data_IF_026581433879
#
_entry.id   IF_026581433879
#
_cell.length_a   1.000
_cell.length_b   1.000
_cell.length_c   1.000
_cell.angle_alpha   90.00
_cell.angle_beta   90.00
_cell.angle_gamma   90.00
#
_symmetry.space_group_name_H-M   'P 1'
#
loop_
_entity.id
_entity.type
_entity.pdbx_description
1 polymer ?
#
# COMPACT_ATOMS: atom_id res chain seq x y z
N UNK A 1 -20.69 31.93 -11.48
CA UNK A 1 -21.92 32.00 -12.15
C UNK A 1 -23.09 31.27 -11.80
N UNK A 2 -24.37 31.69 -11.09
CA UNK A 2 -25.52 30.95 -10.53
C UNK A 2 -24.48 30.69 -9.00
N UNK A 3 -23.81 31.91 -8.57
CA UNK A 3 -22.62 31.96 -8.76
C UNK A 3 -21.95 31.49 -7.72
N UNK A 4 -20.99 30.65 -7.77
CA UNK A 4 -19.97 29.28 -6.90
C UNK A 4 -18.26 30.18 -6.99
N UNK A 5 -18.16 30.12 -6.31
CA UNK A 5 -16.35 30.19 -6.85
C UNK A 5 -15.41 29.05 -7.30
N UNK A 6 -14.95 29.07 -8.46
CA UNK A 6 -14.53 28.08 -9.15
C UNK A 6 -13.24 28.75 -9.43
N UNK A 7 -12.25 28.22 -8.52
CA UNK A 7 -10.48 28.54 -8.67
C UNK A 7 -9.89 26.79 -8.31
N UNK A 8 -9.16 26.79 -9.73
CA UNK A 8 -7.99 26.10 -9.84
C UNK A 8 -6.62 26.62 -10.01
N UNK A 9 -5.82 26.11 -9.11
CA UNK A 9 -4.26 26.32 -9.22
C UNK A 9 -2.98 25.01 -9.32
N UNK A 10 -2.70 25.18 -10.37
CA UNK A 10 -1.40 24.09 -10.20
C UNK A 10 -0.37 24.68 -9.70
N UNK A 11 0.61 24.59 -9.03
CA UNK A 11 1.82 24.56 -8.70
C UNK A 11 2.91 23.78 -8.78
N UNK A 12 3.97 23.77 -9.90
CA UNK A 12 4.78 22.83 -10.08
C UNK A 12 6.46 23.44 -9.21
N UNK A 13 6.40 21.91 -8.14
CA UNK A 13 7.66 22.36 -7.06
C UNK A 13 8.81 21.26 -7.67
N UNK A 14 9.67 22.25 -8.16
CA UNK A 14 10.79 21.60 -9.44
C UNK A 14 10.63 20.08 -10.54
N UNK A 15 11.30 19.67 -10.75
CA UNK A 15 10.34 18.81 -11.73
C UNK A 15 10.10 17.68 -11.06
N UNK A 16 9.52 17.69 -10.01
CA UNK A 16 9.08 16.41 -9.14
C UNK A 16 8.16 16.55 -8.90
N UNK A 17 7.37 17.36 -8.13
CA UNK A 17 6.06 17.96 -7.15
C UNK A 17 5.35 18.76 -7.90
N UNK A 18 4.03 17.91 -8.33
CA UNK A 18 2.67 18.80 -8.83
C UNK A 18 1.75 18.74 -8.29
N UNK A 19 1.33 20.08 -7.57
CA UNK A 19 0.29 20.40 -6.58
C UNK A 19 -1.24 20.63 -7.43
N UNK A 20 -1.89 19.87 -7.52
CA UNK A 20 -3.03 20.27 -8.02
C UNK A 20 -3.99 21.33 -6.66
N UNK A 21 -4.35 22.15 -6.82
CA UNK A 21 -5.59 22.22 -6.15
C UNK A 21 -7.32 22.89 -7.06
N UNK A 22 -8.24 22.06 -6.72
CA UNK A 22 -9.46 22.56 -6.92
C UNK A 22 -10.37 22.88 -5.86
N UNK A 23 -11.15 24.07 -6.70
CA UNK A 23 -12.06 24.52 -5.16
C UNK A 23 -13.29 25.30 -6.14
N UNK A 24 -14.20 24.46 -5.73
CA UNK A 24 -15.60 24.91 -5.98
C UNK A 24 -16.84 24.80 -5.27
N UNK A 25 -17.00 26.20 -5.03
CA UNK A 25 -18.14 26.49 -4.14
C UNK A 25 -19.31 27.29 -4.73
N UNK A 26 -20.31 26.39 -4.66
CA UNK A 26 -21.54 27.44 -5.39
C UNK A 26 -22.95 27.42 -4.33
N UNK A 27 -23.68 28.42 -3.85
CA UNK A 27 -24.65 28.36 -3.16
C UNK A 27 -25.75 28.71 -4.24
N UNK A 28 -26.14 28.39 -5.33
CA UNK A 28 -26.71 28.34 -6.34
C UNK A 28 -27.76 27.37 -6.28
N UNK A 29 -28.96 27.21 -6.23
CA UNK A 29 -30.38 26.48 -6.14
C UNK A 29 -31.10 26.97 -7.09
N UNK A 30 -31.30 25.96 -7.80
CA UNK A 30 -32.76 26.12 -9.34
C UNK A 30 -33.51 24.67 -8.96
N UNK A 31 -34.90 24.73 -9.12
CA UNK A 31 -35.30 24.20 -9.63
C UNK A 31 -36.09 23.91 -10.76
N UNK A 32 -36.38 23.60 -12.11
CA UNK A 32 -36.75 23.19 -13.15
C UNK A 32 -37.56 21.52 -12.73
N UNK A 33 -39.16 21.51 -12.71
CA UNK A 33 -39.87 20.57 -12.43
C UNK A 33 -39.30 19.44 -11.38
N UNK A 34 -39.03 17.78 -11.93
CA UNK A 34 -38.73 16.94 -11.15
C UNK A 34 -37.08 17.08 -10.66
N UNK A 35 -36.48 17.69 -11.55
CA UNK A 35 -35.21 18.76 -11.38
C UNK A 35 -35.05 19.39 -10.48
N UNK A 36 -33.46 19.02 -9.60
CA UNK A 36 -33.28 20.35 -8.51
C UNK A 36 -31.76 20.14 -9.20
N UNK A 37 -30.99 21.53 -8.95
CA UNK A 37 -29.69 22.34 -8.80
C UNK A 37 -29.14 22.66 -7.39
N UNK A 38 -28.53 21.55 -6.95
CA UNK A 38 -28.20 22.06 -5.37
C UNK A 38 -26.62 22.62 -4.82
N UNK A 39 -26.70 23.59 -3.67
CA UNK A 39 -25.34 23.58 -3.47
C UNK A 39 -24.10 22.61 -3.56
N UNK A 40 -23.35 23.17 -3.60
CA UNK A 40 -21.96 22.82 -3.64
C UNK A 40 -20.42 22.75 -3.13
N UNK A 41 -20.11 22.42 -1.96
CA UNK A 41 -18.98 22.72 -1.86
C UNK A 41 -17.63 21.74 -1.90
N UNK A 42 -16.97 21.88 -2.78
CA UNK A 42 -15.86 20.63 -2.65
C UNK A 42 -14.07 21.40 -2.81
N UNK A 43 -13.71 20.92 -2.19
CA UNK A 43 -12.19 21.73 -2.25
C UNK A 43 -11.21 19.79 -2.47
N UNK A 44 -10.58 20.11 -3.17
CA UNK A 44 -9.55 19.06 -3.72
C UNK A 44 -7.71 19.48 -4.03
N UNK A 45 -7.12 18.74 -3.19
CA UNK A 45 -6.02 18.90 -3.27
C UNK A 45 -5.47 17.58 -3.53
N UNK A 46 -4.70 17.19 -4.66
CA UNK A 46 -3.56 16.31 -5.45
C UNK A 46 -2.45 16.62 -5.19
N UNK A 47 -1.50 16.23 -4.66
CA UNK A 47 -0.20 16.31 -4.22
C UNK A 47 0.31 14.76 -5.10
N UNK A 48 0.90 14.92 -6.66
CA UNK A 48 1.70 14.27 -7.47
C UNK A 48 2.89 13.91 -7.32
N UNK A 49 3.72 13.21 -6.83
CA UNK A 49 5.18 13.37 -7.01
C UNK A 49 5.75 12.48 -9.01
N UNK A 50 5.42 13.38 -9.69
CA UNK A 50 6.33 13.05 -10.88
C UNK A 50 7.49 12.25 -10.76
N UNK A 51 8.21 12.73 -10.51
CA UNK A 51 9.29 11.74 -10.55
C UNK A 51 9.12 10.33 -11.39
N UNK A 52 10.04 10.26 -12.27
CA UNK A 52 9.71 9.01 -13.08
C UNK A 52 10.86 8.65 -11.63
N UNK A 53 10.08 7.31 -10.95
CA UNK A 53 10.81 6.99 -9.78
C UNK A 53 11.88 6.37 -10.29
N UNK A 54 13.66 6.58 -10.27
CA UNK A 54 14.57 5.80 -10.26
C UNK A 54 13.69 4.60 -9.63
N UNK A 55 13.42 3.70 -10.56
CA UNK A 55 12.99 2.52 -9.73
C UNK A 55 12.52 2.04 -8.27
N UNK A 56 11.11 2.53 -8.74
CA UNK A 56 9.93 1.82 -7.10
C UNK A 56 10.87 1.65 -5.70
N UNK A 57 11.64 1.95 -5.60
CA UNK A 57 12.53 1.91 -4.35
C UNK A 57 12.80 2.66 -3.23
N UNK A 58 11.46 3.17 -2.38
CA UNK A 58 11.96 4.32 -1.49
C UNK A 58 11.92 3.71 -0.19
N UNK A 59 13.17 2.80 -0.29
CA UNK A 59 13.62 1.74 0.88
C UNK A 59 15.31 1.87 0.34
N UNK A 60 15.65 2.00 -0.47
CA UNK A 60 16.90 1.83 -0.97
C UNK A 60 17.48 0.13 -1.63
N UNK A 61 18.20 -0.08 -2.44
CA UNK A 61 18.50 -1.71 -2.47
C UNK A 61 18.73 -2.53 -2.08
N UNK A 62 19.36 -2.28 -1.23
CA UNK A 62 20.27 -2.91 0.33
C UNK A 62 18.98 -3.42 1.23
N UNK A 63 17.99 -2.47 1.53
CA UNK A 63 17.09 -2.69 2.50
C UNK A 63 16.10 -3.98 1.77
N UNK A 64 16.21 -3.19 0.56
CA UNK A 64 14.55 -4.42 -0.35
C UNK A 64 15.59 -5.86 -0.53
N UNK A 65 16.37 -5.85 -0.86
CA UNK A 65 17.15 -7.22 -0.53
C UNK A 65 16.94 -7.68 0.76
N UNK A 66 17.42 -6.88 2.16
CA UNK A 66 17.46 -7.68 3.28
C UNK A 66 15.90 -7.82 3.59
N UNK A 67 15.06 -7.27 3.44
CA UNK A 67 13.83 -7.65 3.27
C UNK A 67 13.03 -8.85 2.31
N UNK A 68 13.34 -9.02 1.54
CA UNK A 68 12.77 -9.90 0.41
C UNK A 68 13.57 -10.96 1.29
N UNK A 69 14.82 -11.25 0.99
CA UNK A 69 15.68 -12.22 1.65
C UNK A 69 14.82 -12.57 2.81
N UNK A 70 14.60 -12.19 3.88
CA UNK A 70 13.79 -12.74 4.93
C UNK A 70 12.64 -12.72 4.88
N UNK A 71 11.44 -12.21 3.70
CA UNK A 71 10.09 -12.90 3.37
C UNK A 71 10.08 -14.10 3.10
N UNK A 72 11.53 -14.25 1.99
CA UNK A 72 11.14 -15.68 1.67
C UNK A 72 11.57 -16.58 2.56
N UNK A 73 12.63 -16.55 3.30
CA UNK A 73 12.76 -17.50 4.44
C UNK A 73 11.47 -17.53 5.18
N UNK A 74 10.61 -17.04 5.57
CA UNK A 74 9.32 -16.73 6.19
C UNK A 74 8.18 -17.41 5.82
N UNK A 75 8.54 -17.86 4.23
CA UNK A 75 8.03 -18.62 3.25
C UNK A 75 8.04 -19.91 3.19
N UNK A 76 9.65 -20.01 3.50
CA UNK A 76 9.91 -21.66 3.46
C UNK A 76 9.59 -22.38 4.10
N UNK A 77 9.82 -22.10 5.21
CA UNK A 77 9.28 -21.96 6.87
C UNK A 77 7.56 -22.34 7.38
N UNK A 78 7.19 -21.50 6.53
CA UNK A 78 5.38 -22.10 6.18
C UNK A 78 5.08 -23.16 5.16
N UNK A 79 5.82 -22.95 4.08
CA UNK A 79 5.62 -24.14 3.22
C UNK A 79 6.31 -25.36 4.11
N UNK A 80 7.00 -25.61 5.03
CA UNK A 80 7.52 -26.47 5.69
C UNK A 80 6.48 -26.89 6.92
N UNK A 81 5.67 -25.68 7.33
CA UNK A 81 4.89 -26.14 8.30
C UNK A 81 5.53 -25.81 9.73
N UNK A 82 6.66 -25.58 9.75
CA UNK A 82 7.77 -25.07 10.89
C UNK A 82 7.49 -23.41 11.19
N UNK A 83 6.04 -23.85 11.87
CA UNK A 83 5.76 -22.12 13.10
C UNK A 83 6.60 -21.95 13.72
N UNK A 84 7.15 -22.88 14.72
CA UNK A 84 8.10 -22.30 15.41
C UNK A 84 9.35 -21.36 14.94
N UNK A 85 9.98 -21.88 13.25
CA UNK A 85 10.72 -21.20 12.51
C UNK A 85 10.54 -19.91 11.81
N UNK A 86 9.23 -20.08 11.70
CA UNK A 86 8.03 -18.99 11.10
C UNK A 86 8.49 -17.80 12.10
N UNK A 87 7.51 -17.86 13.18
CA UNK A 87 7.70 -17.21 14.43
C UNK A 87 8.67 -16.12 14.80
N UNK A 88 9.78 -17.36 14.68
CA UNK A 88 11.57 -16.61 15.19
C UNK A 88 11.58 -15.34 13.85
N UNK A 89 11.25 -15.40 12.51
CA UNK A 89 11.35 -14.44 11.63
C UNK A 89 10.01 -13.07 12.16
N UNK A 90 9.02 -13.12 12.51
CA UNK A 90 8.72 -12.39 13.21
C UNK A 90 9.08 -11.12 13.91
N UNK A 91 8.85 -9.80 14.43
CA UNK A 91 9.26 -8.87 15.49
C UNK A 91 8.35 -9.67 16.57
N UNK A 92 8.68 -9.45 17.92
CA UNK A 92 8.78 -9.41 18.69
C UNK A 92 7.45 -8.91 19.67
N UNK A 93 7.23 -8.00 18.67
CA UNK A 93 5.94 -7.13 19.50
C UNK A 93 4.62 -8.20 18.72
N UNK A 94 5.18 -9.41 17.70
CA UNK A 94 4.33 -9.67 16.89
C UNK A 94 4.65 -11.05 17.82
N UNK A 95 5.59 -11.41 17.67
CA UNK A 95 5.44 -12.97 17.16
C UNK A 95 4.66 -13.80 18.82
N UNK A 96 4.89 -13.49 19.85
CA UNK A 96 4.45 -14.07 20.76
C UNK A 96 3.04 -13.88 20.63
N UNK A 97 2.12 -13.03 20.38
CA UNK A 97 0.31 -13.28 19.74
C UNK A 97 0.15 -13.98 18.79
N UNK A 98 1.18 -14.71 18.18
CA UNK A 98 0.88 -15.37 16.72
C UNK A 98 0.77 -16.55 16.81
N UNK A 99 -0.22 -16.99 16.73
CA UNK A 99 -0.36 -18.68 16.66
C UNK A 99 -0.58 -19.59 15.86
N UNK A 100 -0.45 -20.91 15.50
CA UNK A 100 -0.14 -21.95 14.42
C UNK A 100 -1.68 -21.83 13.77
N UNK A 101 -2.56 -21.39 14.24
CA UNK A 101 -3.76 -20.96 13.56
C UNK A 101 -3.72 -19.63 12.61
N UNK A 102 -3.09 -19.30 12.86
CA UNK A 102 -3.30 -17.89 12.07
C UNK A 102 -1.67 -18.09 11.05
N UNK A 103 -1.19 -18.44 11.05
CA UNK A 103 0.26 -18.72 10.81
C UNK A 103 -0.32 -20.38 9.28
N UNK A 104 -1.09 -21.08 10.03
CA UNK A 104 -1.98 -22.03 8.88
C UNK A 104 -2.75 -21.48 7.84
N UNK A 105 -3.74 -20.31 8.25
CA UNK A 105 -5.10 -19.46 7.58
C UNK A 105 -3.72 -18.56 6.81
N UNK A 106 -2.56 -18.10 6.95
CA UNK A 106 -1.77 -17.14 6.66
C UNK A 106 -1.55 -18.07 5.04
N UNK A 107 -0.75 -19.21 5.25
CA UNK A 107 -0.29 -20.16 4.35
C UNK A 107 -1.25 -20.65 3.68
N UNK A 108 -2.52 -20.62 3.92
CA UNK A 108 -3.95 -20.68 3.01
C UNK A 108 -4.09 -20.27 1.61
N UNK A 109 -3.58 -18.82 1.65
CA UNK A 109 -3.70 -17.88 1.13
C UNK A 109 -2.32 -17.28 0.72
N UNK A 110 -1.20 -18.02 0.48
CA UNK A 110 -0.27 -17.89 -0.13
C UNK A 110 -0.17 -19.25 -1.36
N UNK A 111 0.39 -18.81 -2.62
CA UNK A 111 0.57 -19.74 -3.78
C UNK A 111 2.26 -19.50 -3.33
N UNK A 112 2.69 -20.92 -2.73
CA UNK A 112 4.19 -21.57 -2.40
C UNK A 112 4.61 -21.93 -3.53
N UNK A 113 3.92 -22.46 -4.67
CA UNK A 113 4.51 -23.08 -6.38
C UNK A 113 4.75 -21.77 -7.42
N UNK A 114 4.29 -20.48 -7.15
CA UNK A 114 4.69 -19.85 -7.93
C UNK A 114 5.68 -18.45 -7.01
N UNK A 115 6.29 -18.21 -8.12
CA UNK A 115 7.69 -17.27 -8.04
C UNK A 115 6.80 -15.92 -7.95
N UNK A 116 7.63 -15.09 -6.66
CA UNK A 116 7.31 -13.51 -6.20
C UNK A 116 8.00 -12.64 -6.93
N UNK A 117 7.74 -11.53 -7.17
CA UNK A 117 8.27 -10.65 -7.89
C UNK A 117 8.31 -8.95 -6.66
N UNK A 118 9.31 -8.23 -6.04
CA UNK A 118 8.45 -6.95 -5.73
C UNK A 118 7.87 -5.90 -6.59
N UNK A 119 6.71 -5.63 -6.70
CA UNK A 119 5.90 -4.60 -7.39
C UNK A 119 6.15 -3.10 -6.86
N UNK A 120 6.16 -3.15 -5.23
CA UNK A 120 6.20 -1.72 -4.53
C UNK A 120 6.86 -1.75 -3.72
N UNK A 121 7.66 -0.77 -3.11
CA UNK A 121 7.79 -0.17 -2.13
C UNK A 121 7.92 1.07 -1.31
N UNK A 122 7.79 1.23 -0.04
CA UNK A 122 7.45 2.23 0.51
C UNK A 122 7.41 2.30 1.97
N UNK A 123 6.84 3.21 2.89
CA UNK A 123 6.39 3.05 3.92
C UNK A 123 4.66 3.05 4.75
N UNK A 124 4.34 2.05 5.25
CA UNK A 124 3.08 2.41 5.68
C UNK A 124 3.16 2.78 7.12
N UNK A 125 1.73 3.49 7.77
CA UNK A 125 1.92 3.95 8.63
C UNK A 125 0.62 3.51 9.34
N UNK A 126 0.36 2.65 10.53
CA UNK A 126 -0.30 1.84 11.10
C UNK A 126 -0.96 2.47 12.17
N UNK A 127 -1.98 1.83 12.65
CA UNK A 127 -2.92 2.63 13.40
C UNK A 127 -2.31 3.40 14.60
N UNK A 128 -1.02 2.95 15.57
CA UNK A 128 -0.38 3.23 16.42
C UNK A 128 0.66 4.60 16.54
N UNK A 129 0.36 4.98 15.07
CA UNK A 129 0.96 6.13 14.24
C UNK A 129 2.58 5.69 14.06
N UNK A 130 2.57 4.48 14.48
CA UNK A 130 4.21 4.06 13.95
C UNK A 130 4.23 3.87 12.21
N UNK A 131 5.34 4.83 12.23
CA UNK A 131 5.71 3.83 10.22
C UNK A 131 6.46 3.09 9.96
N UNK A 132 6.52 1.57 9.56
CA UNK A 132 7.59 0.86 9.03
C UNK A 132 7.68 0.63 6.94
N UNK A 133 8.74 0.20 6.71
CA UNK A 133 9.09 -0.12 5.70
C UNK A 133 8.49 -1.10 5.50
N UNK A 134 7.68 -0.89 4.24
CA UNK A 134 6.52 -1.74 3.41
C UNK A 134 7.12 -2.22 2.00
N UNK A 135 6.83 -3.93 2.10
CA UNK A 135 7.43 -4.29 0.47
C UNK A 135 6.01 -5.19 0.21
N UNK A 136 5.13 -4.46 -0.83
CA UNK A 136 4.34 -5.64 -1.60
C UNK A 136 4.80 -6.25 -2.83
N UNK A 137 4.71 -7.50 -2.98
CA UNK A 137 4.84 -8.72 -3.40
C UNK A 137 3.88 -9.22 -4.66
N UNK A 138 4.40 -9.41 -5.85
CA UNK A 138 3.49 -9.98 -6.81
C UNK A 138 3.48 -11.23 -7.38
N UNK A 139 2.28 -12.37 -8.00
CA UNK A 139 2.96 -13.54 -8.70
C UNK A 139 3.59 -13.04 -9.71
N UNK A 140 4.76 -13.29 -10.41
CA UNK A 140 5.47 -12.83 -11.49
C UNK A 140 4.60 -13.30 -12.86
N UNK A 141 4.11 -13.91 -12.81
CA UNK A 141 3.10 -14.58 -14.23
C UNK A 141 1.64 -13.36 -14.01
N UNK A 142 1.63 -12.89 -13.13
CA UNK A 142 0.32 -12.12 -13.20
C UNK A 142 0.86 -10.58 -13.70
N UNK A 143 -0.34 -9.96 -15.03
CA UNK A 143 -0.35 -8.88 -14.96
C UNK A 143 -0.94 -7.70 -14.56
N UNK A 144 0.45 -6.41 -15.36
CA UNK A 144 0.25 -4.81 -14.53
C UNK A 144 -1.12 -4.39 -14.84
N UNK A 145 -2.02 -3.83 -13.89
CA UNK A 145 -1.96 -4.15 -12.41
C UNK A 145 -2.35 -5.60 -11.78
N UNK A 146 -1.50 -6.42 -10.60
CA UNK A 146 -1.67 -7.40 -10.16
C UNK A 146 -2.91 -7.60 -9.55
N UNK A 147 -3.69 -9.01 -9.73
CA UNK A 147 -4.42 -9.47 -9.23
C UNK A 147 -4.96 -9.54 -7.85
N UNK A 148 -3.49 -10.42 -7.34
CA UNK A 148 -3.12 -11.03 -6.00
C UNK A 148 -1.89 -10.13 -5.98
N UNK A 149 -1.67 -10.08 -4.42
CA UNK A 149 -0.46 -9.25 -4.05
C UNK A 149 -0.26 -9.76 -2.13
N UNK A 150 1.20 -9.25 -2.21
CA UNK A 150 0.92 -9.89 -0.50
C UNK A 150 2.07 -8.04 -0.09
N UNK A 151 1.45 -7.64 0.51
CA UNK A 151 2.08 -6.50 1.54
C UNK A 151 2.30 -7.28 2.72
N UNK A 152 3.96 -6.63 2.95
CA UNK A 152 4.62 -6.79 4.32
C UNK A 152 5.34 -5.77 4.74
N UNK A 153 5.06 -5.89 6.08
CA UNK A 153 5.66 -4.87 6.77
C UNK A 153 6.81 -5.23 7.60
N UNK A 154 8.23 -4.68 7.69
CA UNK A 154 9.43 -4.79 8.28
C UNK A 154 9.54 -3.74 9.18
N UNK A 155 10.22 -3.98 10.48
CA UNK A 155 11.15 -3.41 11.17
C UNK A 155 12.35 -3.41 10.78
N UNK A 156 13.32 -2.23 10.86
CA UNK A 156 14.71 -1.64 10.64
C UNK A 156 16.03 -2.63 10.53
N UNK A 157 15.55 -3.82 11.40
CA UNK A 157 16.43 -5.32 11.70
C UNK A 157 16.11 -6.32 10.96
N UNK A 158 14.48 -6.28 9.88
CA UNK A 158 14.59 -7.08 8.78
C UNK A 158 13.28 -8.23 9.15
N UNK A 159 12.88 -8.01 10.50
CA UNK A 159 12.16 -8.67 11.27
C UNK A 159 10.45 -8.44 10.78
N UNK A 160 9.92 -9.68 10.85
CA UNK A 160 8.46 -8.94 9.92
C UNK A 160 7.45 -8.44 11.11
N UNK A 161 6.88 -7.69 10.75
CA UNK A 161 6.07 -6.93 11.64
C UNK A 161 3.87 -6.89 11.07
N UNK A 162 3.94 -7.16 9.86
CA UNK A 162 2.81 -7.57 9.42
C UNK A 162 2.82 -8.18 8.01
N UNK A 163 2.03 -8.97 7.85
CA UNK A 163 1.71 -10.03 6.50
C UNK A 163 0.60 -9.52 6.23
N UNK A 164 0.35 -9.08 4.79
CA UNK A 164 -1.28 -9.17 4.28
C UNK A 164 -1.70 -9.56 2.79
N UNK A 165 -1.79 -10.84 2.55
CA UNK A 165 -2.47 -11.29 1.36
C UNK A 165 -3.17 -10.41 0.73
N UNK A 166 -3.39 -9.83 -0.55
CA UNK A 166 -5.01 -9.52 -1.06
C UNK A 166 -4.92 -9.58 -2.28
N UNK A 167 -6.53 -9.76 -2.21
CA UNK A 167 -6.81 -10.15 -3.42
C UNK A 167 -7.52 -8.51 -4.27
N UNK A 168 -7.64 -8.32 -5.40
CA UNK A 168 -8.35 -7.30 -5.86
C UNK A 168 -9.61 -7.92 -6.26
N UNK A 169 -10.52 -7.24 -5.76
CA UNK A 169 -12.14 -7.27 -6.16
C UNK A 169 -12.23 -7.11 -8.11
N UNK A 170 -12.57 -8.14 -8.30
CA UNK A 170 -13.25 -7.49 -10.19
C UNK A 170 -14.61 -6.31 -10.11
#
# INVERSE_FOLDING_TARGET
SREGLHRSDEWKIKDSINIFAYIDLSEYYERQGMMATVPGHKIRLYVKNERKEDDGNALGKEKVSLYTIEFLKFIEKLKTSDFAGARNLLSEKIAGSTTDDMLKTLAENIHFDKQIDVFMTGFQLVNDGSQYPMVQFKYKEDVSPPKEMITVLFEDSGKIIGIKPMKRLE
#
